data_IF_381881755681
#
_entry.id   IF_381881755681
#
_cell.length_a   1.000
_cell.length_b   1.000
_cell.length_c   1.000
_cell.angle_alpha   90.00
_cell.angle_beta   90.00
_cell.angle_gamma   90.00
#
_symmetry.space_group_name_H-M   'P 1'
#
loop_
_entity.id
_entity.type
_entity.pdbx_description
1 polymer ?
#
# COMPACT_ATOMS: atom_id res chain seq x y z
N UNK A 1 7.16 -27.41 -14.54
CA UNK A 1 6.50 -27.62 -13.61
C UNK A 1 5.92 -26.12 -12.84
N UNK A 2 4.66 -27.30 -12.09
CA UNK A 2 3.33 -26.91 -11.48
C UNK A 2 3.48 -26.80 -10.27
N UNK A 3 4.48 -26.06 -9.40
CA UNK A 3 4.69 -26.08 -7.91
C UNK A 3 3.40 -25.17 -7.74
N UNK A 4 2.89 -25.54 -6.60
CA UNK A 4 1.79 -24.88 -6.13
C UNK A 4 2.96 -23.39 -5.29
N UNK A 5 2.28 -22.50 -6.02
CA UNK A 5 2.87 -21.17 -5.73
C UNK A 5 2.06 -20.37 -4.25
N UNK A 6 2.43 -19.78 -3.40
CA UNK A 6 1.92 -19.22 -2.20
C UNK A 6 2.32 -18.00 -2.07
N UNK A 7 1.74 -16.81 -2.05
CA UNK A 7 2.31 -15.70 -1.55
C UNK A 7 1.38 -14.78 -0.24
N UNK A 8 2.05 -15.12 1.15
CA UNK A 8 2.04 -14.69 2.02
C UNK A 8 2.32 -12.82 1.54
N UNK A 9 1.25 -12.19 1.87
CA UNK A 9 1.23 -10.40 1.40
C UNK A 9 2.12 -9.95 0.59
N UNK A 10 2.12 -8.39 -0.15
CA UNK A 10 1.87 -7.83 -0.77
C UNK A 10 2.75 -7.56 -2.02
N UNK A 11 4.25 -7.96 -1.95
CA UNK A 11 5.22 -7.04 -2.85
C UNK A 11 5.65 -7.48 -4.19
N UNK A 12 5.06 -9.03 -4.18
CA UNK A 12 5.54 -9.58 -5.50
C UNK A 12 4.14 -9.83 -6.61
N UNK A 13 2.90 -9.16 -6.37
CA UNK A 13 1.84 -9.37 -6.75
C UNK A 13 2.03 -8.82 -8.15
N UNK A 14 2.36 -7.87 -8.43
CA UNK A 14 2.43 -6.96 -9.88
C UNK A 14 3.50 -7.62 -10.64
N UNK A 15 4.33 -8.61 -10.55
CA UNK A 15 5.46 -9.24 -10.88
C UNK A 15 4.42 -10.74 -11.16
N UNK A 16 3.71 -11.17 -10.53
CA UNK A 16 2.92 -12.20 -11.12
C UNK A 16 1.86 -12.16 -11.79
N UNK A 17 0.77 -10.89 -11.55
CA UNK A 17 -0.12 -10.10 -12.72
C UNK A 17 0.64 -10.04 -14.05
N UNK A 18 1.65 -9.78 -14.30
CA UNK A 18 2.43 -8.92 -15.76
C UNK A 18 2.57 -10.17 -16.28
N UNK A 19 3.35 -11.55 -15.79
CA UNK A 19 3.84 -12.78 -16.51
C UNK A 19 2.46 -13.74 -16.44
N UNK A 20 0.98 -13.02 -16.06
CA UNK A 20 0.41 -14.04 -15.97
C UNK A 20 0.56 -15.86 -15.15
N UNK A 21 1.43 -15.81 -14.14
CA UNK A 21 1.55 -16.58 -13.34
C UNK A 21 0.38 -16.72 -11.72
N UNK A 22 -0.23 -17.99 -12.05
CA UNK A 22 -1.38 -18.05 -11.17
C UNK A 22 -0.37 -19.05 -9.79
N UNK A 23 -0.87 -17.82 -9.02
CA UNK A 23 -0.44 -18.06 -7.39
C UNK A 23 -1.60 -17.91 -6.50
N UNK A 24 -1.63 -18.85 -5.03
CA UNK A 24 -2.83 -18.56 -4.27
C UNK A 24 -2.05 -17.82 -3.63
N UNK A 25 -2.82 -16.17 -3.50
CA UNK A 25 -2.46 -15.21 -2.51
C UNK A 25 -3.40 -15.05 -1.06
N UNK A 26 -2.59 -15.72 -0.07
CA UNK A 26 -3.37 -15.56 1.35
C UNK A 26 -2.75 -14.26 1.92
N UNK A 27 -3.76 -14.13 2.67
CA UNK A 27 -3.97 -12.55 3.37
C UNK A 27 -4.01 -13.03 4.65
N UNK A 28 -3.80 -12.50 5.59
CA UNK A 28 -4.22 -12.61 6.85
C UNK A 28 -5.03 -11.58 7.24
N UNK A 29 -6.18 -12.02 7.77
CA UNK A 29 -7.34 -11.51 8.19
C UNK A 29 -8.75 -11.40 7.57
N UNK A 30 -8.67 -12.48 6.57
CA UNK A 30 -9.48 -13.05 5.91
C UNK A 30 -10.53 -13.90 6.83
N UNK A 31 -10.25 -14.67 7.94
CA UNK A 31 -10.58 -15.79 8.45
C UNK A 31 -10.60 -15.77 10.34
N UNK A 32 -10.25 -14.54 10.64
CA UNK A 32 -10.02 -13.79 11.63
C UNK A 32 -9.51 -12.38 12.05
N UNK A 33 -8.82 -12.70 13.22
CA UNK A 33 -7.80 -11.81 13.39
C UNK A 33 -6.80 -11.80 13.21
N UNK A 34 -6.45 -10.44 11.99
CA UNK A 34 -4.61 -10.51 11.51
C UNK A 34 -3.91 -10.86 12.27
N UNK A 35 -3.34 -10.24 13.50
CA UNK A 35 -2.48 -10.69 14.33
C UNK A 35 -2.40 -11.85 15.07
N UNK A 36 -3.65 -12.77 15.27
CA UNK A 36 -3.95 -14.08 15.71
C UNK A 36 -3.52 -15.11 14.51
N UNK A 37 -4.08 -14.77 13.12
CA UNK A 37 -3.53 -15.35 11.99
C UNK A 37 -1.95 -15.47 11.85
N UNK A 38 -1.47 -14.36 11.75
CA UNK A 38 -0.05 -14.03 11.47
C UNK A 38 0.89 -14.77 12.68
N UNK A 39 0.41 -14.85 14.16
CA UNK A 39 1.01 -15.36 15.19
C UNK A 39 1.06 -17.00 15.09
N UNK A 40 0.28 -17.54 14.58
CA UNK A 40 -0.30 -18.93 14.37
C UNK A 40 0.45 -19.06 13.25
N UNK A 41 0.65 -18.78 11.95
CA UNK A 41 1.69 -18.62 11.05
C UNK A 41 2.87 -19.01 11.50
N UNK A 42 3.38 -17.93 12.63
CA UNK A 42 4.66 -18.27 12.63
C UNK A 42 5.53 -19.55 13.62
N UNK A 43 4.25 -20.14 14.13
CA UNK A 43 3.71 -21.50 15.04
C UNK A 43 3.98 -22.74 14.12
N UNK A 44 3.11 -22.41 12.98
CA UNK A 44 2.84 -23.53 12.09
C UNK A 44 4.18 -23.80 11.12
N UNK A 45 4.81 -22.44 10.94
CA UNK A 45 5.84 -22.41 9.72
C UNK A 45 6.69 -22.23 10.18
N UNK A 46 8.66 -22.48 10.11
CA UNK A 46 9.43 -21.89 10.21
C UNK A 46 10.23 -21.02 9.13
N UNK A 47 9.35 -19.78 9.76
CA UNK A 47 9.85 -18.76 8.53
C UNK A 47 11.36 -17.92 9.26
N UNK A 48 12.40 -17.73 8.44
CA UNK A 48 13.59 -16.91 8.91
C UNK A 48 14.06 -15.76 9.43
N UNK A 49 12.72 -14.79 9.54
CA UNK A 49 12.98 -13.58 10.38
C UNK A 49 11.32 -13.47 11.03
N UNK A 50 10.98 -14.35 11.07
CA UNK A 50 9.52 -13.61 11.65
C UNK A 50 8.76 -12.88 11.44
N UNK A 51 9.07 -12.63 10.19
CA UNK A 51 8.52 -11.51 9.01
C UNK A 51 7.90 -11.70 7.64
N UNK A 52 6.70 -11.03 7.21
CA UNK A 52 6.22 -11.07 6.08
C UNK A 52 6.79 -9.79 5.09
N UNK A 53 6.80 -10.14 3.67
CA UNK A 53 6.46 -11.13 2.66
C UNK A 53 6.99 -12.58 2.76
N UNK A 54 6.04 -13.71 2.85
CA UNK A 54 6.69 -14.98 2.67
C UNK A 54 6.52 -15.42 1.10
N UNK A 55 7.13 -16.03 0.28
CA UNK A 55 6.62 -17.02 -1.08
C UNK A 55 7.41 -17.94 -0.92
N UNK A 56 6.22 -18.96 -1.07
CA UNK A 56 6.60 -20.49 -1.58
C UNK A 56 6.33 -21.01 -2.65
N UNK A 57 7.60 -22.14 -3.03
CA UNK A 57 7.24 -22.41 -4.01
C UNK A 57 7.08 -24.03 -3.45
N UNK A 58 6.37 -24.98 -3.95
CA UNK A 58 6.67 -26.22 -3.42
C UNK A 58 6.82 -26.67 -1.94
N UNK A 59 7.88 -26.93 -1.52
CA UNK A 59 7.88 -26.78 0.11
C UNK A 59 9.24 -25.94 0.43
N UNK A 60 9.81 -24.51 -0.61
CA UNK A 60 10.94 -24.04 -0.23
C UNK A 60 10.30 -22.77 0.15
N UNK A 61 10.51 -22.18 1.29
CA UNK A 61 10.23 -20.55 2.02
C UNK A 61 11.33 -20.07 1.19
N UNK A 62 11.24 -18.87 0.68
CA UNK A 62 11.72 -17.49 0.28
C UNK A 62 11.42 -16.49 1.75
N UNK A 63 11.95 -15.62 1.86
CA UNK A 63 11.55 -14.08 3.04
C UNK A 63 12.52 -12.85 1.99
N UNK A 64 11.90 -12.10 2.83
CA UNK A 64 12.64 -10.82 1.95
C UNK A 64 12.40 -9.78 0.44
N UNK A 65 11.54 -9.17 0.95
CA UNK A 65 10.24 -8.73 0.08
C UNK A 65 11.66 -8.18 -1.50
N UNK A 66 12.43 -7.77 -1.05
CA UNK A 66 13.26 -7.62 -2.13
C UNK A 66 13.85 -8.41 -2.80
N UNK A 67 14.41 -9.58 -2.03
CA UNK A 67 15.05 -11.16 -2.20
C UNK A 67 14.41 -11.85 -3.45
N UNK A 68 12.86 -11.58 -2.73
CA UNK A 68 11.89 -12.19 -3.71
C UNK A 68 11.76 -11.83 -5.26
N UNK A 69 11.69 -10.25 -4.72
CA UNK A 69 11.49 -9.49 -6.59
C UNK A 69 12.63 -9.95 -7.49
N UNK A 70 14.27 -9.82 -6.73
CA UNK A 70 14.85 -9.97 -7.77
C UNK A 70 14.94 -11.62 -8.23
N UNK A 71 15.17 -12.48 -7.43
CA UNK A 71 14.58 -13.87 -7.30
C UNK A 71 13.57 -14.36 -8.65
N UNK A 72 12.73 -13.72 -8.45
CA UNK A 72 11.44 -13.77 -9.43
C UNK A 72 11.76 -13.22 -10.66
N UNK A 73 12.28 -12.31 -10.69
CA UNK A 73 13.13 -11.02 -11.88
C UNK A 73 14.02 -11.76 -12.72
N UNK A 74 14.84 -12.39 -12.17
CA UNK A 74 16.20 -13.18 -12.22
C UNK A 74 15.56 -14.24 -13.08
N UNK A 75 14.71 -15.46 -12.49
CA UNK A 75 14.21 -16.58 -13.23
C UNK A 75 13.10 -16.44 -14.28
N UNK A 76 12.36 -15.14 -14.45
CA UNK A 76 11.53 -14.66 -15.46
C UNK A 76 12.40 -14.12 -16.63
N UNK A 77 13.51 -13.32 -16.26
CA UNK A 77 13.92 -12.60 -17.12
C UNK A 77 13.30 -11.52 -17.70
N UNK A 78 13.18 -10.74 -16.33
CA UNK A 78 12.54 -9.51 -16.40
C UNK A 78 13.44 -8.39 -15.28
N UNK A 79 14.89 -8.52 -15.29
CA UNK A 79 15.64 -7.84 -14.29
C UNK A 79 16.82 -6.98 -15.08
N UNK A 80 16.74 -7.39 -16.95
CA UNK A 80 17.74 -6.51 -17.75
C UNK A 80 18.57 -7.70 -18.60
N UNK A 81 19.09 -7.78 -19.94
CA UNK A 81 19.48 -8.42 -20.40
C UNK A 81 20.87 -8.57 -20.53
N UNK A 82 21.74 -7.48 -19.89
CA UNK A 82 23.74 -8.00 -19.79
C UNK A 82 23.86 -7.05 -17.92
N UNK A 83 24.71 -7.49 -17.64
CA UNK A 83 24.98 -7.03 -16.31
C UNK A 83 24.85 -5.53 -15.52
N UNK A 84 24.97 -4.30 -16.86
CA UNK A 84 24.80 -3.11 -16.57
C UNK A 84 23.14 -2.88 -16.55
N UNK A 85 22.67 -3.47 -17.45
CA UNK A 85 21.04 -3.33 -17.25
C UNK A 85 20.70 -4.06 -15.79
N UNK A 86 20.78 -4.88 -15.46
CA UNK A 86 20.69 -5.67 -14.35
C UNK A 86 21.38 -4.80 -13.11
N UNK A 87 21.76 -4.46 -13.18
CA UNK A 87 22.62 -3.07 -12.15
C UNK A 87 21.16 -1.88 -12.30
N UNK A 88 21.23 -1.30 -13.16
CA UNK A 88 20.55 -0.21 -13.48
C UNK A 88 19.16 -0.54 -12.75
N UNK A 89 18.40 -1.60 -13.08
CA UNK A 89 17.67 -2.28 -12.87
C UNK A 89 17.59 -1.94 -11.36
N UNK A 90 18.16 -2.53 -10.70
CA UNK A 90 18.71 -2.43 -9.26
C UNK A 90 18.45 -0.97 -8.37
N UNK A 91 19.90 -0.65 -9.02
CA UNK A 91 19.77 0.86 -8.18
C UNK A 91 18.70 1.58 -8.34
N UNK A 92 17.59 1.54 -9.80
CA UNK A 92 16.22 2.06 -9.82
C UNK A 92 15.32 0.96 -8.42
N UNK A 93 15.32 0.42 -8.36
CA UNK A 93 14.64 -0.23 -7.07
C UNK A 93 14.90 0.14 -6.02
N UNK A 94 15.94 -0.31 -5.62
CA UNK A 94 16.37 0.76 -4.39
C UNK A 94 16.02 2.01 -4.30
N UNK A 95 16.07 2.89 -5.02
CA UNK A 95 15.75 4.52 -5.02
C UNK A 95 14.22 4.07 -4.74
N UNK A 96 13.43 3.36 -5.32
CA UNK A 96 12.28 3.03 -5.18
C UNK A 96 11.99 2.64 -3.60
N UNK A 97 12.46 2.07 -3.05
CA UNK A 97 12.30 1.45 -1.23
C UNK A 97 12.66 2.82 -0.42
N UNK A 98 13.83 3.25 -0.76
CA UNK A 98 14.12 4.84 -0.31
C UNK A 98 12.74 5.67 0.49
N UNK A 99 12.06 5.89 -1.18
CA UNK A 99 11.12 6.88 -1.36
C UNK A 99 9.62 6.04 -0.71
N UNK A 100 9.15 4.78 -0.80
CA UNK A 100 8.55 4.10 -0.67
C UNK A 100 8.37 3.99 0.84
N UNK A 101 9.60 3.81 1.39
CA UNK A 101 9.98 4.42 3.26
C UNK A 101 9.68 5.46 3.84
N UNK A 102 10.01 6.34 3.07
CA UNK A 102 9.47 7.91 3.20
C UNK A 102 8.18 8.33 3.10
N UNK A 103 7.55 8.10 2.32
CA UNK A 103 5.76 7.53 2.25
C UNK A 103 5.00 6.90 3.19
N UNK A 104 5.60 5.39 3.57
CA UNK A 104 4.67 4.80 4.48
C UNK A 104 5.51 5.33 6.25
N UNK A 105 6.21 6.39 6.24
CA UNK A 105 6.28 7.10 7.37
C UNK A 105 5.29 8.44 7.51
N UNK A 106 4.51 8.90 6.26
CA UNK A 106 4.62 10.43 6.43
C UNK A 106 2.67 9.96 6.51
N UNK A 107 2.47 10.75 7.96
CA UNK A 107 1.22 11.18 8.48
C UNK A 107 1.15 12.00 9.40
N UNK A 108 -0.23 12.59 9.37
CA UNK A 108 -0.52 13.87 10.34
C UNK A 108 0.07 13.71 11.30
N UNK A 109 -0.29 12.48 12.49
CA UNK A 109 0.63 12.80 13.97
C UNK A 109 2.23 13.35 13.70
N UNK A 110 2.59 12.71 12.59
CA UNK A 110 4.24 13.31 12.53
C UNK A 110 4.29 14.54 11.99
N UNK A 111 3.58 15.13 11.69
CA UNK A 111 3.55 16.56 10.96
C UNK A 111 4.45 16.62 10.01
N UNK A 112 4.46 15.45 9.35
CA UNK A 112 5.58 15.66 8.60
C UNK A 112 4.93 15.48 6.80
N UNK A 113 3.54 15.94 6.62
CA UNK A 113 3.28 15.60 5.17
C UNK A 113 3.35 16.54 4.64
N UNK A 114 3.63 17.81 4.39
CA UNK A 114 4.20 18.96 3.96
C UNK A 114 5.58 18.96 3.82
N UNK A 115 6.42 18.35 4.29
CA UNK A 115 7.48 18.23 4.01
C UNK A 115 7.89 16.92 3.14
N UNK A 116 7.09 15.86 3.00
CA UNK A 116 6.94 14.89 2.01
C UNK A 116 6.51 15.42 0.37
N UNK A 117 5.25 16.08 0.84
CA UNK A 117 4.53 17.16 -0.23
C UNK A 117 5.24 17.43 -1.62
N UNK A 118 5.87 18.54 -0.65
CA UNK A 118 6.48 19.84 -0.89
C UNK A 118 8.14 19.43 -1.30
N UNK A 119 8.77 18.34 -0.93
CA UNK A 119 10.52 18.93 -0.60
C UNK A 119 10.78 16.89 -1.54
N UNK A 120 9.89 15.81 -0.26
CA UNK A 120 10.73 14.85 -1.24
C UNK A 120 10.07 14.29 -2.47
N UNK A 121 8.74 13.96 -2.04
CA UNK A 121 8.00 13.68 -3.25
C UNK A 121 8.45 13.94 -4.73
N UNK A 122 8.66 15.39 -5.25
CA UNK A 122 9.04 16.19 -6.34
C UNK A 122 10.83 15.91 -6.08
N UNK A 123 11.39 16.16 -5.38
CA UNK A 123 12.96 15.72 -5.23
C UNK A 123 12.96 14.39 -6.38
N UNK A 124 12.39 12.87 -5.42
CA UNK A 124 12.23 11.86 -6.00
C UNK A 124 11.87 11.69 -7.01
N UNK A 125 10.48 11.81 -7.49
CA UNK A 125 9.93 11.99 -9.18
C UNK A 125 10.73 12.48 -9.99
N UNK A 126 11.75 13.72 -9.69
CA UNK A 126 12.64 14.34 -10.62
C UNK A 126 13.98 13.55 -10.75
N UNK A 127 14.25 12.31 -9.76
CA UNK A 127 15.28 11.66 -10.40
C UNK A 127 14.61 10.85 -11.28
N UNK A 128 13.31 10.19 -11.17
CA UNK A 128 12.90 9.56 -12.03
C UNK A 128 12.72 9.96 -13.00
N UNK A 129 11.98 10.84 -13.67
CA UNK A 129 11.68 11.88 -14.96
C UNK A 129 13.11 11.59 -15.64
N UNK A 130 13.83 12.24 -14.78
CA UNK A 130 15.31 12.38 -15.56
C UNK A 130 15.91 10.80 -15.86
N UNK A 131 15.90 9.66 -15.19
CA UNK A 131 16.12 8.53 -15.50
C UNK A 131 15.42 8.00 -17.31
N UNK A 132 14.06 7.92 -16.70
CA UNK A 132 13.19 7.91 -17.93
C UNK A 132 13.94 8.85 -19.23
N UNK A 133 14.13 10.27 -19.34
CA UNK A 133 14.61 10.82 -20.19
C UNK A 133 16.27 10.53 -20.51
N UNK A 134 16.98 10.05 -19.89
CA UNK A 134 18.22 9.39 -19.91
C UNK A 134 18.00 7.79 -21.25
N UNK A 135 17.29 7.46 -20.50
CA UNK A 135 16.92 5.93 -21.51
C UNK A 135 16.35 6.32 -22.48
N UNK A 136 15.73 7.19 -22.65
CA UNK A 136 14.93 7.29 -23.85
C UNK A 136 13.87 6.16 -24.65
N UNK A 137 13.32 5.63 -23.79
CA UNK A 137 12.10 4.70 -24.06
C UNK A 137 10.69 4.97 -23.03
N UNK A 138 9.77 3.75 -23.38
CA UNK A 138 8.50 3.91 -22.25
C UNK A 138 9.48 3.27 -21.50
N UNK A 139 10.19 2.59 -21.46
CA UNK A 139 11.17 1.88 -20.26
C UNK A 139 12.08 2.51 -19.18
N UNK A 140 12.04 1.95 -18.00
CA UNK A 140 13.42 2.52 -17.47
C UNK A 140 15.09 2.04 -17.46
N UNK A 141 15.16 0.77 -18.02
CA UNK A 141 16.38 0.45 -18.68
C UNK A 141 16.16 -0.39 -19.82
N UNK A 142 16.97 0.04 -20.66
CA UNK A 142 16.79 -0.46 -22.29
C UNK A 142 15.47 -0.49 -22.88
N UNK A 143 14.73 -1.56 -23.95
CA UNK A 143 13.67 -1.34 -24.54
C UNK A 143 12.92 -2.13 -24.23
N UNK A 144 12.93 -2.96 -23.03
CA UNK A 144 12.13 -4.15 -22.28
C UNK A 144 11.31 -3.36 -20.67
N UNK A 145 10.28 -4.17 -20.21
CA UNK A 145 9.77 -4.43 -19.22
C UNK A 145 11.06 -5.00 -18.05
N UNK A 146 11.07 -4.21 -17.45
CA UNK A 146 11.47 -4.71 -16.19
C UNK A 146 11.35 -4.54 -15.03
N UNK A 147 11.73 -5.51 -13.60
CA UNK A 147 11.12 -4.98 -12.41
C UNK A 147 10.96 -4.01 -12.14
N UNK A 148 12.28 -3.02 -12.04
CA UNK A 148 12.31 -1.41 -12.19
C UNK A 148 10.85 -0.59 -12.28
N UNK A 149 10.65 -0.87 -13.59
CA UNK A 149 9.37 -0.71 -14.05
C UNK A 149 7.79 -0.40 -13.02
N UNK A 150 7.84 -1.56 -13.02
CA UNK A 150 6.80 -2.17 -12.17
C UNK A 150 6.65 -1.68 -10.90
N UNK A 151 8.13 -1.60 -10.11
CA UNK A 151 8.53 -1.15 -8.42
C UNK A 151 8.17 0.83 -8.78
N UNK A 152 8.08 0.98 -9.84
CA UNK A 152 7.91 2.68 -9.68
C UNK A 152 6.31 2.94 -10.26
N UNK A 153 5.85 2.01 -10.80
CA UNK A 153 4.24 2.00 -10.65
C UNK A 153 3.96 1.79 -9.48
N UNK A 154 4.00 1.20 -9.01
CA UNK A 154 3.66 0.44 -8.15
C UNK A 154 3.67 1.77 -6.89
N UNK A 155 5.15 2.30 -6.59
CA UNK A 155 5.18 3.41 -5.49
C UNK A 155 3.91 4.36 -6.07
N UNK A 156 4.05 4.94 -7.62
CA UNK A 156 3.15 5.87 -7.72
C UNK A 156 1.78 5.55 -7.46
N UNK A 157 1.18 4.27 -8.62
CA UNK A 157 -0.26 3.89 -7.67
C UNK A 157 -0.44 3.92 -6.54
N UNK A 158 0.46 3.78 -5.46
CA UNK A 158 0.21 3.74 -3.39
C UNK A 158 -0.33 5.00 -3.30
N UNK A 159 1.10 6.25 -3.53
CA UNK A 159 0.92 7.41 -3.50
C UNK A 159 -0.20 8.49 -3.87
N UNK A 160 -0.74 7.69 -4.98
CA UNK A 160 -2.06 8.36 -5.78
C UNK A 160 -3.53 7.98 -4.75
N UNK A 161 -3.24 6.59 -4.45
CA UNK A 161 -4.50 7.05 -3.18
C UNK A 161 -4.68 7.90 -1.95
N UNK A 162 -3.69 8.43 -1.75
CA UNK A 162 -3.27 9.24 -0.20
C UNK A 162 -3.13 10.62 -1.23
N UNK A 163 -2.94 10.31 -1.89
CA UNK A 163 -2.15 12.01 -2.85
C UNK A 163 -2.22 12.04 -3.74
N UNK A 164 -3.68 12.23 -4.68
CA UNK A 164 -3.82 12.59 -5.99
C UNK A 164 -2.87 13.61 -6.83
N UNK A 165 -3.08 13.38 -8.25
CA UNK A 165 -2.19 14.10 -8.62
C UNK A 165 -1.08 14.24 -8.75
N UNK A 166 0.03 13.64 -7.97
CA UNK A 166 0.96 13.43 -7.60
C UNK A 166 2.24 13.27 -8.81
N UNK A 167 1.75 12.92 -9.88
CA UNK A 167 2.55 12.80 -10.59
C UNK A 167 2.31 14.34 -12.23
N UNK A 168 0.99 15.21 -12.06
CA UNK A 168 1.29 16.16 -12.65
C UNK A 168 2.48 17.00 -13.32
N UNK A 169 3.50 17.30 -12.62
CA UNK A 169 4.67 17.71 -13.11
C UNK A 169 5.76 17.09 -13.43
N UNK A 170 5.44 15.89 -13.76
CA UNK A 170 6.38 14.83 -14.30
C UNK A 170 5.85 14.23 -15.56
N UNK A 171 6.10 14.65 -16.98
CA UNK A 171 4.98 14.11 -18.37
C UNK A 171 5.62 12.70 -18.97
N UNK A 172 6.46 12.40 -18.12
CA UNK A 172 7.81 11.29 -18.78
C UNK A 172 7.38 10.62 -17.59
N UNK A 173 7.04 10.87 -16.62
CA UNK A 173 6.85 9.87 -15.37
C UNK A 173 5.44 9.25 -15.56
N UNK A 174 4.55 10.65 -15.86
CA UNK A 174 3.19 10.22 -15.62
C UNK A 174 2.50 9.28 -17.43
N UNK A 175 3.46 9.30 -18.05
CA UNK A 175 2.97 8.79 -19.60
C UNK A 175 3.51 6.87 -18.96
N UNK A 176 4.87 7.11 -18.92
CA UNK A 176 5.46 5.57 -17.76
C UNK A 176 4.33 4.98 -16.72
N UNK A 177 3.96 5.35 -16.16
CA UNK A 177 2.82 4.95 -15.34
C UNK A 177 1.11 4.58 -16.27
N UNK A 178 0.87 4.97 -16.70
CA UNK A 178 -0.46 5.39 -17.76
C UNK A 178 0.02 3.89 -19.07
N UNK A 179 1.53 3.84 -19.09
CA UNK A 179 1.78 2.86 -19.98
C UNK A 179 1.93 1.53 -19.30
N UNK A 180 2.37 1.42 -17.95
CA UNK A 180 2.19 0.33 -17.44
C UNK A 180 1.33 -0.48 -17.34
N UNK A 181 -0.04 0.73 -16.59
CA UNK A 181 -0.94 0.82 -16.08
C UNK A 181 -2.27 0.14 -16.99
N UNK A 182 -1.45 0.23 -18.49
CA UNK A 182 -2.15 -0.05 -19.56
C UNK A 182 -2.31 -1.62 -20.23
N UNK A 183 -1.35 -2.26 -19.50
CA UNK A 183 -0.49 -3.66 -19.91
C UNK A 183 -1.85 -4.50 -19.98
N UNK A 184 -1.56 -5.28 -20.82
CA UNK A 184 -3.11 -5.93 -20.71
C UNK A 184 -3.44 -6.71 -19.22
N UNK A 185 -2.14 -7.70 -18.62
CA UNK A 185 -2.26 -8.62 -17.52
C UNK A 185 -2.47 -7.19 -16.22
N UNK A 186 -1.57 -6.30 -16.41
CA UNK A 186 -1.34 -5.04 -15.11
C UNK A 186 -2.55 -4.72 -15.11
N UNK A 187 -3.59 -4.25 -16.45
CA UNK A 187 -4.75 -3.61 -16.16
C UNK A 187 -5.85 -4.74 -15.60
N UNK A 188 -5.88 -5.96 -15.92
CA UNK A 188 -7.08 -6.78 -15.81
C UNK A 188 -6.81 -6.91 -14.47
N UNK A 189 -5.42 -7.36 -13.70
CA UNK A 189 -4.75 -7.12 -12.26
C UNK A 189 -5.62 -5.97 -11.43
N UNK A 190 -5.59 -4.50 -11.81
CA UNK A 190 -5.83 -3.80 -11.35
C UNK A 190 -7.69 -3.26 -10.78
N UNK A 191 -8.17 -4.22 -11.75
CA UNK A 191 -9.82 -4.17 -12.25
C UNK A 191 -10.44 -4.90 -10.89
N UNK A 192 -9.54 -6.30 -11.14
CA UNK A 192 -10.34 -7.61 -9.86
C UNK A 192 -9.27 -7.72 -8.81
N UNK A 193 -8.08 -6.90 -8.35
CA UNK A 193 -7.75 -7.04 -6.74
C UNK A 193 -8.34 -6.04 -6.08
N UNK A 194 -8.63 -6.79 -4.89
CA UNK A 194 -9.48 -6.45 -3.68
C UNK A 194 -8.88 -4.92 -3.23
N UNK A 195 -10.23 -3.92 -3.35
CA UNK A 195 -9.59 -2.36 -2.61
C UNK A 195 -8.33 -2.42 -1.47
N UNK A 196 -7.45 -1.81 -1.58
CA UNK A 196 -6.43 -1.18 -0.80
C UNK A 196 -6.62 -0.47 0.33
N UNK A 197 -6.98 -1.30 1.22
CA UNK A 197 -7.08 -0.55 2.36
C UNK A 197 -5.97 -0.40 2.87
N UNK A 198 -5.30 1.22 3.14
CA UNK A 198 -4.45 2.21 3.55
C UNK A 198 -5.21 1.55 4.96
N UNK A 199 -4.41 0.87 5.75
CA UNK A 199 -5.03 0.83 7.38
C UNK A 199 -4.45 2.44 7.69
N UNK A 200 -5.02 3.21 8.04
CA UNK A 200 -5.45 4.60 8.09
C UNK A 200 -4.88 4.20 9.20
N UNK A 201 -3.45 4.48 9.57
CA UNK A 201 -2.81 4.91 11.08
C UNK A 201 -3.49 4.27 12.21
N UNK A 202 -3.63 3.29 12.72
CA UNK A 202 -4.28 2.63 13.34
C UNK A 202 -2.77 2.00 14.43
N UNK A 203 -1.81 2.15 14.20
CA UNK A 203 -0.55 1.26 14.45
C UNK A 203 0.52 1.80 15.08
N UNK A 204 0.35 3.28 15.59
CA UNK A 204 0.76 4.18 16.34
C UNK A 204 0.62 5.58 16.86
N UNK A 205 -0.79 5.29 17.38
CA UNK A 205 -1.36 6.55 18.71
C UNK A 205 -0.97 6.11 19.92
N UNK A 206 -0.28 7.28 20.71
CA UNK A 206 -0.15 6.98 21.85
C UNK A 206 -1.76 7.49 22.69
N UNK A 207 -1.98 6.79 23.82
CA UNK A 207 -3.41 6.87 24.43
C UNK A 207 -3.47 8.20 24.59
N UNK A 208 -2.85 9.05 24.88
CA UNK A 208 -3.21 10.59 25.56
C UNK A 208 -3.17 11.92 24.05
N UNK A 209 -3.21 12.09 23.58
CA UNK A 209 -3.62 13.24 22.92
C UNK A 209 -4.94 13.54 21.93
N UNK A 210 -6.00 14.11 22.59
CA UNK A 210 -7.39 14.29 21.84
C UNK A 210 -6.22 15.70 20.57
N UNK A 211 -7.02 14.96 19.22
CA UNK A 211 -6.55 16.44 17.98
C UNK A 211 -7.98 16.45 17.42
N UNK A 212 -7.57 18.21 17.48
CA UNK A 212 -8.63 18.85 16.78
C UNK A 212 -9.04 18.59 15.29
N UNK A 213 -9.89 18.16 14.96
CA UNK A 213 -10.08 17.67 13.47
C UNK A 213 -10.38 18.66 12.38
N UNK A 214 -9.60 19.48 11.09
CA UNK A 214 -10.05 19.98 10.33
C UNK A 214 -10.45 18.83 9.05
N UNK A 215 -11.60 19.36 8.41
CA UNK A 215 -12.59 18.59 8.03
C UNK A 215 -12.50 18.99 6.59
N UNK A 216 -11.71 18.47 5.16
CA UNK A 216 -12.82 17.81 4.17
C UNK A 216 -13.40 16.66 3.45
N UNK A 217 -14.62 16.71 2.68
CA UNK A 217 -15.50 15.67 2.25
C UNK A 217 -15.00 15.17 1.23
N UNK A 218 -15.33 13.67 0.82
CA UNK A 218 -16.24 12.97 1.63
C UNK A 218 -15.67 11.22 1.37
N UNK A 219 -16.46 11.14 2.87
CA UNK A 219 -16.51 9.79 3.40
C UNK A 219 -17.68 9.41 4.64
N UNK A 220 -18.74 9.01 4.15
CA UNK A 220 -19.42 8.77 4.63
C UNK A 220 -19.37 7.51 6.12
N UNK A 221 -19.02 6.49 6.10
CA UNK A 221 -18.39 5.35 6.31
C UNK A 221 -17.11 5.56 7.31
N UNK A 222 -16.68 6.36 7.46
CA UNK A 222 -15.71 6.48 7.92
C UNK A 222 -15.92 7.49 9.59
N UNK A 223 -16.66 8.54 9.11
CA UNK A 223 -17.66 9.08 9.92
C UNK A 223 -18.60 8.66 11.10
N UNK A 224 -18.63 7.76 10.83
CA UNK A 224 -19.56 6.74 11.39
C UNK A 224 -18.96 5.79 12.46
N UNK A 225 -17.66 5.54 12.27
CA UNK A 225 -16.16 4.75 12.96
C UNK A 225 -15.92 5.47 13.77
N UNK A 226 -15.48 6.56 13.05
CA UNK A 226 -14.61 7.95 14.33
C UNK A 226 -15.51 8.33 15.43
N UNK A 227 -16.76 8.48 15.15
CA UNK A 227 -17.96 8.80 15.75
C UNK A 227 -18.16 7.94 16.98
N UNK A 228 -18.24 6.50 16.35
CA UNK A 228 -18.45 5.17 17.02
C UNK A 228 -17.28 4.65 18.64
N UNK A 229 -16.20 5.26 17.52
CA UNK A 229 -14.84 4.63 18.46
C UNK A 229 -14.31 5.97 19.62
N UNK A 230 -14.77 7.56 19.25
CA UNK A 230 -14.93 8.68 20.25
C UNK A 230 -15.94 8.77 21.15
N UNK A 231 -17.12 8.00 20.99
CA UNK A 231 -18.17 7.49 22.30
C UNK A 231 -17.65 6.46 22.96
N UNK A 232 -17.29 5.62 22.68
CA UNK A 232 -16.39 4.12 23.21
C UNK A 232 -15.42 4.40 24.15
N UNK A 233 -14.44 5.51 23.70
CA UNK A 233 -13.65 5.86 24.58
C UNK A 233 -14.01 6.83 26.07
N UNK A 234 -14.95 7.71 25.73
CA UNK A 234 -15.62 8.72 26.34
C UNK A 234 -16.73 7.56 27.57
N UNK A 235 -17.17 6.41 27.34
CA UNK A 235 -17.85 5.58 27.98
C UNK A 235 -16.81 4.66 28.85
N UNK A 236 -15.43 4.79 28.46
CA UNK A 236 -14.71 3.63 29.37
C UNK A 236 -13.57 4.51 30.03
N UNK A 237 -14.21 6.04 30.38
CA UNK A 237 -12.83 6.95 31.03
C UNK A 237 -13.67 7.42 32.31
N UNK A 238 -14.79 7.19 32.22
CA UNK A 238 -15.69 7.87 33.14
C UNK A 238 -16.39 6.08 34.27
N UNK A 239 -15.72 5.49 35.52
CA UNK A 239 -16.50 4.63 35.70
C UNK A 239 -17.67 4.77 36.53
N UNK A 240 -18.52 5.70 36.56
CA UNK A 240 -19.47 6.36 36.96
C UNK A 240 -20.83 7.17 35.95
N UNK A 241 -20.72 6.88 35.37
CA UNK A 241 -21.81 7.60 34.17
C UNK A 241 -22.87 6.49 33.77
N UNK A 242 -24.61 6.85 34.91
CA UNK A 242 -25.37 6.29 34.31
C UNK A 242 -25.66 5.71 33.58
N UNK A 243 -26.11 4.46 32.90
CA UNK A 243 -26.84 3.65 31.92
C UNK A 243 -27.41 4.87 30.80
N UNK A 244 -28.45 5.33 31.66
CA UNK A 244 -29.38 6.57 31.04
C UNK A 244 -28.47 7.75 30.38
N UNK A 245 -27.22 8.03 30.48
CA UNK A 245 -27.06 8.68 29.61
C UNK A 245 -26.25 8.12 28.57
N UNK A 246 -25.62 7.10 28.51
CA UNK A 246 -25.53 6.34 27.17
C UNK A 246 -26.58 6.42 26.20
N UNK A 247 -27.88 5.77 26.90
CA UNK A 247 -28.90 5.75 26.26
C UNK A 247 -29.28 7.03 25.11
N UNK A 248 -28.98 8.46 26.05
CA UNK A 248 -29.26 9.51 25.77
C UNK A 248 -28.65 9.68 24.37
N UNK A 249 -27.51 9.59 24.27
CA UNK A 249 -26.18 9.91 23.44
C UNK A 249 -26.56 8.80 22.00
N UNK A 250 -26.96 7.81 22.02
CA UNK A 250 -27.47 6.77 21.29
C UNK A 250 -28.37 7.38 20.54
N UNK A 251 -29.56 7.93 20.94
CA UNK A 251 -30.99 8.45 20.02
C UNK A 251 -30.22 9.82 20.26
N UNK A 252 -29.57 11.08 20.36
CA UNK A 252 -29.08 11.92 19.79
C UNK A 252 -27.89 11.57 18.58
N UNK A 253 -27.40 10.55 18.34
CA UNK A 253 -26.71 10.08 17.09
C UNK A 253 -27.36 9.36 15.93
N UNK A 254 -28.54 9.32 16.18
CA UNK A 254 -29.54 8.60 15.11
C UNK A 254 -30.37 9.80 14.78
N UNK A 255 -30.64 10.57 15.65
CA UNK A 255 -31.20 12.48 15.19
C UNK A 255 -30.32 13.12 14.24
N UNK A 256 -29.15 12.94 14.43
CA UNK A 256 -28.41 13.43 13.36
C UNK A 256 -27.75 12.69 11.86
N UNK A 257 -27.99 11.41 12.53
CA UNK A 257 -27.81 10.42 10.96
C UNK A 257 -29.09 10.26 10.31
N UNK A 258 -30.27 11.04 10.74
CA UNK A 258 -31.26 11.29 10.20
C UNK A 258 -31.16 12.63 9.43
N UNK A 259 -30.86 13.19 10.24
CA UNK A 259 -30.69 14.86 9.90
C UNK A 259 -29.77 15.54 8.55
N UNK A 260 -29.01 13.92 8.10
CA UNK A 260 -27.73 14.15 7.17
C UNK A 260 -28.46 13.19 6.49
N UNK A 261 -29.00 12.35 6.33
CA UNK A 261 -29.78 11.67 5.19
C UNK A 261 -30.78 12.44 4.83
N UNK A 262 -31.66 13.44 5.53
CA UNK A 262 -32.86 14.50 5.02
C UNK A 262 -32.21 15.35 4.08
N UNK A 263 -30.86 15.97 4.35
CA UNK A 263 -30.82 16.82 3.12
C UNK A 263 -30.04 16.46 1.91
N UNK A 264 -30.03 15.08 1.72
CA UNK A 264 -29.96 14.12 0.41
C UNK A 264 -30.35 14.20 -0.72
N UNK A 265 -31.96 14.48 -0.43
CA UNK A 265 -33.08 14.34 -1.46
C UNK A 265 -33.40 16.18 -2.17
#
# INVERSE_FOLDING_TARGET
MTEDIVLYYFDARLIFAYLDIKYKDKRFGEHGDAFVEFKNFKKEKEIPFNQVPILEIGDLIFAQSQAIVRYLSKKYNICGNNELNEFYADMIFCGVQDIHYKFNNTNLFKQNETTFLNEELPKWSGYFENLLKKNNTNYFVGDNLTYADLAVFNLYDDIETKYPNSLKNFPLLKAHNEFISNLPNIKNYITNRKERYHLFAVISAPRHSTPTIDLYPPIGKALLYMVYMHLCTCANTRANTPVDNVAKCAYKSDEIYRALNSQSN
#
